data_IF_060779977789
#
_entry.id   IF_060779977789
#
_cell.length_a   1.000
_cell.length_b   1.000
_cell.length_c   1.000
_cell.angle_alpha   90.00
_cell.angle_beta   90.00
_cell.angle_gamma   90.00
#
_symmetry.space_group_name_H-M   'P 1'
#
loop_
_entity.id
_entity.type
_entity.pdbx_description
1 polymer ?
#
# COMPACT_ATOMS: atom_id res chain seq x y z
N UNK A 1 -5.33 10.31 -9.82
CA UNK A 1 -4.66 10.71 -8.89
C UNK A 1 -3.47 10.14 -9.33
N UNK A 2 -2.35 10.55 -9.71
CA UNK A 2 -1.26 9.77 -10.81
C UNK A 2 0.15 9.72 -9.47
N UNK A 3 1.11 8.65 -9.84
CA UNK A 3 2.09 8.99 -8.94
C UNK A 3 3.05 9.57 -8.65
N UNK A 4 3.16 10.94 -9.06
CA UNK A 4 3.72 12.05 -8.47
C UNK A 4 3.46 12.39 -7.39
N UNK A 5 1.75 12.88 -7.44
CA UNK A 5 1.14 13.25 -6.66
C UNK A 5 0.89 12.74 -5.01
N UNK A 6 0.85 11.52 -5.13
CA UNK A 6 1.01 10.50 -4.00
C UNK A 6 2.23 10.69 -3.48
N UNK A 7 3.46 10.79 -4.25
CA UNK A 7 4.95 10.05 -3.45
C UNK A 7 5.22 12.31 -3.38
N UNK A 8 4.17 12.88 -3.77
CA UNK A 8 4.90 14.86 -3.08
C UNK A 8 3.74 14.39 -2.05
N UNK A 9 2.64 13.90 -1.46
CA UNK A 9 1.94 13.73 -0.21
C UNK A 9 2.82 13.58 0.31
N UNK A 10 3.05 12.34 0.50
CA UNK A 10 3.64 11.17 1.34
C UNK A 10 4.74 11.57 2.21
N UNK A 11 5.99 11.99 0.90
CA UNK A 11 7.03 12.60 1.27
C UNK A 11 7.19 13.90 2.28
N UNK A 12 5.88 14.07 2.61
CA UNK A 12 5.58 15.41 2.74
C UNK A 12 5.49 15.46 4.23
N UNK A 13 3.88 14.57 4.60
CA UNK A 13 3.59 14.19 6.00
C UNK A 13 4.26 14.02 6.65
N UNK A 14 4.52 14.44 7.97
CA UNK A 14 5.12 14.65 9.11
C UNK A 14 5.28 13.14 9.39
N UNK A 15 3.98 12.21 9.17
CA UNK A 15 4.05 10.81 9.91
C UNK A 15 4.24 9.46 8.99
N UNK A 16 4.38 9.66 7.59
CA UNK A 16 4.13 8.95 7.00
C UNK A 16 6.12 9.64 6.14
N UNK A 17 6.43 10.64 5.87
CA UNK A 17 7.90 10.79 5.45
C UNK A 17 8.88 9.90 6.01
N UNK A 18 9.23 9.88 7.44
CA UNK A 18 10.14 9.09 7.79
C UNK A 18 10.38 7.50 7.68
N UNK A 19 9.13 7.02 6.83
CA UNK A 19 8.86 5.21 6.92
C UNK A 19 8.54 5.37 4.78
N UNK A 20 8.15 6.59 4.28
CA UNK A 20 7.40 6.32 3.17
C UNK A 20 8.61 5.90 1.97
N UNK A 21 9.24 4.71 1.61
CA UNK A 21 10.15 4.25 0.30
C UNK A 21 9.37 4.62 -0.82
N UNK A 22 8.20 5.22 -1.08
CA UNK A 22 7.92 5.53 -2.82
C UNK A 22 6.89 4.98 -3.31
N UNK A 23 6.78 4.86 -4.34
CA UNK A 23 5.40 4.72 -5.19
C UNK A 23 5.94 3.42 -6.27
N UNK A 24 5.94 2.85 -6.54
CA UNK A 24 6.09 1.50 -7.78
C UNK A 24 5.23 1.04 -8.32
N UNK A 25 5.09 0.28 -9.34
CA UNK A 25 4.33 -0.57 -10.36
C UNK A 25 4.83 -2.00 -9.91
N UNK A 26 3.40 -2.30 -9.76
CA UNK A 26 3.26 -4.43 -9.37
C UNK A 26 4.68 -5.11 -9.72
N UNK A 27 5.41 -5.09 -10.94
CA UNK A 27 6.42 -5.72 -11.64
C UNK A 27 8.00 -4.67 -10.71
N UNK A 28 8.08 -3.69 -9.79
CA UNK A 28 9.34 -3.38 -9.87
C UNK A 28 8.97 -2.90 -8.41
N UNK A 29 8.12 -3.74 -7.32
CA UNK A 29 8.13 -3.60 -6.09
C UNK A 29 9.69 -4.18 -5.13
N UNK A 30 10.28 -3.46 -4.64
CA UNK A 30 11.67 -3.27 -4.04
C UNK A 30 11.44 -4.19 -3.04
N UNK A 31 12.47 -5.51 -2.41
CA UNK A 31 12.69 -5.66 -1.22
C UNK A 31 12.51 -4.96 0.07
N UNK A 32 11.14 -5.34 0.67
CA UNK A 32 11.29 -4.13 1.85
C UNK A 32 12.01 -4.40 3.20
N UNK A 33 12.61 -3.02 3.60
CA UNK A 33 13.64 -3.72 4.91
C UNK A 33 13.33 -2.80 6.34
N UNK A 34 13.31 -3.55 7.13
CA UNK A 34 12.28 -2.63 8.54
C UNK A 34 10.95 -2.00 8.49
N UNK A 35 10.84 -1.37 9.09
CA UNK A 35 9.50 -0.11 9.26
C UNK A 35 9.83 0.35 8.05
N UNK A 36 8.41 0.37 7.15
CA UNK A 36 8.51 1.11 6.00
C UNK A 36 7.13 1.27 5.33
N UNK A 37 6.84 2.12 4.59
CA UNK A 37 5.33 1.99 3.77
C UNK A 37 5.82 2.24 2.22
N UNK A 38 5.05 1.72 1.05
CA UNK A 38 4.86 1.70 -0.14
C UNK A 38 3.40 1.88 -0.75
N UNK A 39 3.79 2.80 -1.67
CA UNK A 39 2.10 2.70 -2.56
C UNK A 39 2.57 2.05 -3.80
N UNK A 40 1.69 1.17 -4.32
CA UNK A 40 2.16 -0.09 -5.62
C UNK A 40 0.61 0.21 -6.52
N UNK A 41 1.27 0.42 -8.11
CA UNK A 41 0.10 0.60 -8.81
C UNK A 41 0.04 -1.31 -8.84
N UNK A 42 -1.82 -1.38 -9.31
CA UNK A 42 -1.62 -3.06 -9.58
C UNK A 42 -1.44 -3.00 -10.76
N UNK A 43 -1.39 -2.27 -11.91
CA UNK A 43 -0.75 -2.78 -12.88
C UNK A 43 1.02 -2.49 -12.93
N UNK A 44 1.55 -2.77 -14.23
CA UNK A 44 3.15 -3.29 -14.14
C UNK A 44 2.76 -1.51 -14.72
N UNK A 45 4.98 -1.20 -15.00
CA UNK A 45 5.51 -0.30 -15.04
C UNK A 45 5.17 -0.16 -16.55
N UNK A 46 5.24 -0.99 -17.20
CA UNK A 46 4.18 -0.70 -19.01
C UNK A 46 2.95 -0.11 -19.09
N UNK A 47 2.04 -0.34 -18.16
CA UNK A 47 0.52 0.01 -17.96
C UNK A 47 0.10 1.30 -17.65
N UNK A 48 -1.36 1.46 -18.24
CA UNK A 48 -1.43 2.98 -17.72
C UNK A 48 -1.49 3.37 -16.12
N UNK A 49 -1.67 2.10 -15.46
CA UNK A 49 -1.75 2.04 -14.12
C UNK A 49 -3.63 2.62 -13.45
N UNK A 50 -4.19 1.66 -13.00
CA UNK A 50 -5.44 1.68 -12.66
C UNK A 50 -5.99 1.91 -11.70
N UNK A 51 -5.35 1.25 -10.54
CA UNK A 51 -5.73 1.06 -9.39
C UNK A 51 -4.19 1.04 -8.18
N UNK A 52 -4.42 1.71 -7.01
CA UNK A 52 -3.36 1.86 -5.87
C UNK A 52 -3.60 1.45 -4.78
N UNK A 53 -2.90 0.59 -4.14
CA UNK A 53 -2.16 -0.39 -3.42
C UNK A 53 -1.45 0.49 -2.14
N UNK A 54 -1.45 0.03 -1.19
CA UNK A 54 -1.05 0.59 0.26
C UNK A 54 -0.27 -0.62 0.85
N UNK A 55 0.76 -0.74 1.18
CA UNK A 55 1.77 -1.67 1.73
C UNK A 55 2.33 -0.87 2.93
N UNK A 56 2.45 -1.70 4.22
CA UNK A 56 2.96 -1.13 5.42
C UNK A 56 3.92 -2.11 6.16
N UNK A 57 5.25 -2.28 6.31
CA UNK A 57 6.31 -3.42 6.96
C UNK A 57 6.39 -3.06 7.97
N UNK A 58 6.18 -4.24 9.22
CA UNK A 58 6.57 -3.63 10.24
C UNK A 58 7.21 -4.98 10.82
N UNK A 59 8.80 -5.03 11.04
CA UNK A 59 9.37 -5.96 11.51
C UNK A 59 8.96 -7.43 10.31
N UNK A 60 8.20 -8.53 10.68
CA UNK A 60 8.17 -9.46 9.39
C UNK A 60 6.91 -9.72 9.27
N UNK A 61 5.51 -8.62 9.53
CA UNK A 61 4.47 -8.50 9.62
C UNK A 61 4.42 -7.05 8.07
N UNK A 62 3.06 -7.58 7.44
CA UNK A 62 3.15 -7.13 6.33
C UNK A 62 1.71 -6.64 5.93
N UNK A 63 0.93 -5.34 6.50
CA UNK A 63 -0.22 -5.01 6.35
C UNK A 63 -0.08 -3.84 4.85
N UNK A 64 -1.61 -4.75 4.18
CA UNK A 64 -2.00 -4.64 3.32
C UNK A 64 -3.64 -3.85 3.16
N UNK A 65 -3.24 -2.97 2.01
CA UNK A 65 -4.88 -1.94 2.64
C UNK A 65 -4.84 -2.10 0.62
N UNK A 66 -6.41 -1.84 0.66
CA UNK A 66 -7.07 -1.55 -1.09
C UNK A 66 -8.63 -0.78 0.01
N UNK A 67 -8.25 -0.11 -0.95
CA UNK A 67 -9.72 0.93 -0.83
C UNK A 67 -11.03 0.58 -1.12
N UNK A 68 -11.04 -1.12 -1.75
CA UNK A 68 -12.10 -1.38 -2.79
C UNK A 68 -12.41 -2.32 -1.46
N UNK A 69 -11.56 -2.96 -0.47
CA UNK A 69 -11.66 -3.55 0.60
C UNK A 69 -11.23 -5.55 -0.71
N UNK A 70 -11.04 -5.48 -2.06
CA UNK A 70 -10.22 -6.88 -2.05
C UNK A 70 -9.19 -7.19 -1.51
N UNK A 71 -8.88 -8.29 -1.36
CA UNK A 71 -7.94 -9.24 -0.73
C UNK A 71 -6.60 -9.62 -1.44
N UNK A 72 -5.13 -9.34 -1.20
CA UNK A 72 -4.26 -9.38 -1.85
C UNK A 72 -4.26 -10.38 -3.42
N UNK A 73 -5.03 -11.64 -3.10
CA UNK A 73 -5.03 -12.85 -4.28
C UNK A 73 -5.88 -11.93 -5.52
N UNK A 74 -6.75 -11.22 -5.10
CA UNK A 74 -7.49 -10.80 -5.88
C UNK A 74 -6.69 -10.14 -7.40
N UNK A 75 -5.47 -9.15 -7.07
CA UNK A 75 -4.29 -8.98 -7.78
C UNK A 75 -2.99 -10.07 -8.61
N UNK A 76 -3.59 -11.36 -8.15
CA UNK A 76 -2.92 -12.43 -8.80
C UNK A 76 -1.03 -12.52 -7.88
N UNK A 77 -0.76 -13.59 -8.58
CA UNK A 77 0.12 -14.58 -7.39
C UNK A 77 1.68 -13.09 -7.08
N UNK A 78 1.66 -12.14 -7.56
CA UNK A 78 3.14 -11.23 -7.37
C UNK A 78 2.36 -9.98 -6.39
N UNK A 79 1.07 -10.42 -5.84
CA UNK A 79 1.05 -10.20 -4.08
C UNK A 79 0.25 -11.29 -3.67
N UNK A 80 1.18 -12.77 -4.03
CA UNK A 80 1.35 -13.38 -2.41
C UNK A 80 2.76 -13.50 -2.21
N UNK A 81 2.89 -12.41 -0.98
CA UNK A 81 4.07 -12.58 -0.27
C UNK A 81 3.69 -13.40 0.70
N UNK A 82 4.63 -13.89 0.88
CA UNK A 82 4.43 -15.65 2.14
C UNK A 82 4.64 -15.03 3.29
N UNK A 83 3.75 -13.51 3.67
CA UNK A 83 3.84 -13.23 5.26
C UNK A 83 2.12 -13.66 5.45
N UNK A 84 2.23 -13.44 6.78
CA UNK A 84 0.80 -13.32 7.29
C UNK A 84 -0.07 -11.58 7.11
N UNK A 85 -1.04 -11.55 5.92
CA UNK A 85 -2.06 -10.16 5.87
C UNK A 85 -2.17 -10.02 6.58
N UNK A 86 -2.79 -9.12 7.86
CA UNK A 86 -3.74 -8.31 8.51
C UNK A 86 -4.24 -7.71 7.87
N UNK A 87 -5.37 -7.86 6.76
CA UNK A 87 -6.11 -7.10 5.89
C UNK A 87 -6.99 -6.16 7.30
N UNK A 88 -6.54 -4.73 6.83
CA UNK A 88 -7.02 -3.40 7.47
C UNK A 88 -8.90 -3.17 6.59
N UNK A 89 -9.58 -4.06 7.94
CA UNK A 89 -11.08 -3.56 7.28
C UNK A 89 -10.84 -2.07 8.35
N UNK A 90 -11.54 -1.55 7.00
CA UNK A 90 -11.86 -0.29 8.38
C UNK A 90 -13.44 -0.18 8.48
N UNK A 91 -13.65 -1.03 9.68
CA UNK A 91 -14.62 -0.51 10.92
C UNK A 91 -14.97 0.76 11.38
N UNK A 92 -15.31 1.40 10.47
CA UNK A 92 -15.93 2.66 11.47
C UNK A 92 -16.63 2.22 12.54
N UNK A 93 -16.15 2.27 13.80
CA UNK A 93 -17.66 2.59 15.17
C UNK A 93 -17.87 4.04 14.28
N UNK A 94 -19.16 4.56 13.63
CA UNK A 94 -19.92 5.43 13.93
C UNK A 94 -19.97 5.98 15.59
N UNK A 95 -19.39 6.45 16.11
CA UNK A 95 -19.74 7.49 16.83
C UNK A 95 -20.38 8.87 16.88
N UNK A 96 -21.83 8.17 17.22
CA UNK A 96 -22.45 8.93 17.27
C UNK A 96 -22.43 9.77 18.56
N UNK A 97 -22.04 11.21 18.10
CA UNK A 97 -21.68 12.33 18.88
C UNK A 97 -23.40 12.75 18.82
N UNK A 98 -23.87 12.08 19.54
CA UNK A 98 -25.66 13.24 20.36
C UNK A 98 -26.02 11.88 21.28
#
# INVERSE_FOLDING_TARGET
MNGNEIHFILSRDPYTSPLFRGVFSSDTIPMLKEKSAIVVNADKSSEPGSHWLAFYQEADDIDFFDSYGNPPEFYGPRFHFRFFYRVLEFNHPAKSYL
#
